data_IF_501626178330
#
_entry.id   IF_501626178330
#
_cell.length_a   1.000
_cell.length_b   1.000
_cell.length_c   1.000
_cell.angle_alpha   90.00
_cell.angle_beta   90.00
_cell.angle_gamma   90.00
#
_symmetry.space_group_name_H-M   'P 1'
#
loop_
_entity.id
_entity.type
_entity.pdbx_description
1 polymer ?
#
# COMPACT_ATOMS: atom_id res chain seq x y z
N UNK A 1 23.15 -26.31 1.95
CA UNK A 1 23.56 -25.78 0.60
C UNK A 1 23.64 -23.93 1.05
N UNK A 2 24.50 -23.62 1.07
CA UNK A 2 24.71 -22.06 1.27
C UNK A 2 24.04 -21.41 0.03
N UNK A 3 23.31 -20.64 0.66
CA UNK A 3 22.40 -19.51 0.14
C UNK A 3 23.44 -18.27 -1.01
N UNK A 4 24.93 -18.77 -1.00
CA UNK A 4 25.74 -18.32 -1.71
C UNK A 4 25.86 -18.88 -3.37
N UNK A 5 24.93 -19.76 -3.25
CA UNK A 5 25.10 -20.69 -4.51
C UNK A 5 23.58 -20.46 -5.85
N UNK A 6 22.90 -19.30 -5.20
CA UNK A 6 21.60 -19.57 -5.89
C UNK A 6 22.06 -18.44 -7.03
N UNK A 7 21.18 -18.66 -8.33
CA UNK A 7 21.21 -17.96 -9.14
C UNK A 7 20.61 -16.40 -8.85
N UNK A 8 20.81 -15.25 -9.98
CA UNK A 8 20.18 -14.21 -9.45
C UNK A 8 18.63 -14.22 -9.73
N UNK A 9 18.14 -15.48 -10.98
CA UNK A 9 16.79 -15.61 -10.81
C UNK A 9 16.35 -16.63 -9.87
N UNK A 10 17.29 -17.72 -9.18
CA UNK A 10 16.99 -18.28 -7.92
C UNK A 10 16.68 -17.38 -6.80
N UNK A 11 17.03 -16.07 -6.68
CA UNK A 11 16.99 -15.36 -5.84
C UNK A 11 16.15 -14.56 -5.41
N UNK A 12 15.77 -13.59 -6.70
CA UNK A 12 14.17 -13.55 -7.39
C UNK A 12 13.02 -14.39 -6.94
N UNK A 13 13.06 -15.24 -7.47
CA UNK A 13 12.10 -16.42 -6.70
C UNK A 13 11.90 -16.29 -5.67
N UNK A 14 12.91 -16.58 -5.03
CA UNK A 14 12.66 -16.82 -3.28
C UNK A 14 11.96 -15.63 -2.59
N UNK A 15 12.33 -14.25 -3.43
CA UNK A 15 11.30 -13.03 -2.71
C UNK A 15 10.10 -13.55 -3.03
N UNK A 16 9.69 -13.58 -4.44
CA UNK A 16 8.56 -13.72 -4.81
C UNK A 16 7.05 -14.68 -4.12
N UNK A 17 8.34 -16.05 -3.76
CA UNK A 17 7.59 -16.79 -3.34
C UNK A 17 7.13 -16.39 -1.52
N UNK A 18 7.79 -15.47 -1.02
CA UNK A 18 7.25 -14.36 0.03
C UNK A 18 5.84 -13.76 0.06
N UNK A 19 6.00 -12.81 -1.01
CA UNK A 19 4.90 -12.14 -1.41
C UNK A 19 5.26 -11.50 -2.57
N UNK A 20 4.06 -10.65 -2.86
CA UNK A 20 4.33 -9.93 -4.66
C UNK A 20 5.46 -8.86 -4.09
N UNK A 21 6.19 -8.64 -5.11
CA UNK A 21 6.96 -7.59 -4.86
C UNK A 21 7.07 -6.80 -6.68
N UNK A 22 7.41 -5.36 -6.26
CA UNK A 22 7.43 -4.64 -7.80
C UNK A 22 8.58 -4.93 -8.45
N UNK A 23 9.08 -4.64 -9.56
CA UNK A 23 10.05 -4.85 -10.32
C UNK A 23 11.31 -4.33 -9.88
N UNK A 24 11.00 -2.89 -9.32
CA UNK A 24 11.66 -2.10 -8.68
C UNK A 24 12.07 -2.59 -7.25
N UNK A 25 11.48 -3.29 -6.52
CA UNK A 25 11.66 -3.67 -5.20
C UNK A 25 12.83 -5.14 -5.57
N UNK A 26 12.41 -5.68 -6.49
CA UNK A 26 13.57 -6.66 -6.96
C UNK A 26 14.68 -6.18 -6.95
N UNK A 27 14.94 -5.13 -8.12
CA UNK A 27 16.21 -4.54 -8.49
C UNK A 27 16.26 -4.12 -7.49
N UNK A 28 16.36 -3.26 -6.27
CA UNK A 28 17.40 -2.55 -5.28
C UNK A 28 17.37 -3.63 -4.14
N UNK A 29 16.30 -4.93 -4.32
CA UNK A 29 17.25 -6.03 -3.31
C UNK A 29 17.97 -6.56 -3.83
N UNK A 30 18.19 -6.92 -5.07
CA UNK A 30 18.78 -7.84 -5.65
C UNK A 30 20.27 -7.16 -6.17
N UNK A 31 20.65 -5.41 -5.95
CA UNK A 31 21.75 -4.91 -6.83
C UNK A 31 22.37 -5.00 -5.13
N UNK A 32 21.91 -5.18 -3.95
CA UNK A 32 22.51 -5.31 -2.75
C UNK A 32 23.30 -6.90 -2.57
N UNK A 33 23.32 -7.50 -3.33
CA UNK A 33 23.65 -9.18 -3.46
C UNK A 33 24.41 -9.63 -4.57
N UNK A 34 24.23 -8.92 -5.90
CA UNK A 34 24.50 -9.44 -6.97
C UNK A 34 25.89 -8.48 -7.38
N UNK A 35 27.28 -9.22 -7.59
CA UNK A 35 28.38 -8.45 -7.85
C UNK A 35 28.60 -8.44 -9.75
N UNK A 36 29.88 -7.89 -10.15
CA UNK A 36 29.97 -7.95 -11.56
C UNK A 36 30.65 -9.71 -11.45
N UNK A 37 30.63 -9.74 -12.70
CA UNK A 37 31.18 -10.95 -13.10
C UNK A 37 32.17 -10.45 -14.58
N UNK A 38 33.31 -10.88 -15.34
CA UNK A 38 33.64 -11.01 -15.99
C UNK A 38 32.97 -10.89 -17.48
N UNK A 39 31.49 -11.40 -17.21
CA UNK A 39 30.43 -11.43 -18.66
C UNK A 39 29.49 -10.11 -18.47
N UNK A 40 29.45 -10.02 -17.38
CA UNK A 40 28.18 -9.04 -17.50
C UNK A 40 28.33 -8.32 -16.37
N UNK A 41 27.76 -7.33 -16.17
CA UNK A 41 27.55 -6.29 -14.93
C UNK A 41 26.74 -6.57 -13.91
N UNK A 42 26.60 -6.64 -12.99
CA UNK A 42 25.65 -6.79 -11.98
C UNK A 42 23.87 -6.14 -11.78
N UNK A 43 24.24 -5.10 -13.03
CA UNK A 43 22.62 -4.61 -13.43
C UNK A 43 22.06 -5.06 -14.52
N UNK A 44 22.90 -5.75 -15.55
CA UNK A 44 22.97 -6.27 -16.91
C UNK A 44 21.91 -8.17 -16.13
N UNK A 45 22.74 -8.65 -15.72
CA UNK A 45 22.61 -10.06 -14.81
C UNK A 45 21.03 -9.58 -14.64
N UNK A 46 20.50 -8.51 -13.50
CA UNK A 46 19.18 -8.64 -12.95
C UNK A 46 18.59 -8.26 -13.64
N UNK A 47 18.72 -7.45 -14.88
CA UNK A 47 17.76 -6.55 -15.68
C UNK A 47 17.09 -8.31 -16.73
N UNK A 48 18.22 -9.64 -17.32
CA UNK A 48 17.99 -10.25 -17.85
C UNK A 48 16.85 -11.10 -16.67
N UNK A 49 17.53 -11.24 -15.58
CA UNK A 49 16.78 -12.22 -14.96
C UNK A 49 15.38 -11.83 -14.27
N UNK A 50 14.71 -10.52 -14.23
CA UNK A 50 13.70 -9.69 -13.96
C UNK A 50 12.49 -9.95 -15.26
N UNK A 51 13.15 -9.72 -16.76
CA UNK A 51 12.80 -9.37 -18.27
C UNK A 51 12.42 -11.01 -18.18
N UNK A 52 12.93 -12.33 -18.07
CA UNK A 52 12.16 -13.78 -18.34
C UNK A 52 11.46 -14.25 -17.33
N UNK A 53 11.34 -13.57 -16.15
CA UNK A 53 10.40 -13.53 -14.75
C UNK A 53 9.07 -12.74 -15.25
N UNK A 54 9.24 -11.96 -15.63
CA UNK A 54 8.03 -10.78 -15.96
C UNK A 54 7.62 -11.69 -17.30
N UNK A 55 8.09 -12.26 -17.90
CA UNK A 55 7.98 -12.66 -19.43
C UNK A 55 6.82 -14.13 -19.13
N UNK A 56 7.25 -14.59 -18.09
CA UNK A 56 6.09 -15.36 -17.18
C UNK A 56 4.89 -15.15 -16.64
N UNK A 57 4.56 -14.18 -16.67
CA UNK A 57 4.09 -13.38 -15.70
C UNK A 57 4.10 -13.88 -14.02
N UNK A 58 5.17 -13.89 -13.68
CA UNK A 58 5.86 -14.13 -12.05
C UNK A 58 5.86 -12.58 -11.29
N UNK A 59 6.63 -11.49 -12.26
CA UNK A 59 6.07 -10.17 -11.35
C UNK A 59 4.78 -9.73 -12.29
N UNK A 60 4.03 -9.52 -11.99
CA UNK A 60 2.78 -8.42 -12.08
C UNK A 60 2.62 -6.99 -11.11
N UNK A 61 2.50 -5.91 -11.85
CA UNK A 61 2.54 -4.89 -11.40
C UNK A 61 0.95 -4.17 -10.76
N UNK A 62 -0.36 -5.39 -11.62
CA UNK A 62 -1.43 -5.31 -10.96
C UNK A 62 -1.41 -6.32 -10.25
N UNK A 63 -0.79 -7.06 -9.38
CA UNK A 63 -1.24 -8.23 -8.65
C UNK A 63 -0.70 -7.11 -7.14
N UNK A 64 0.70 -6.44 -7.44
CA UNK A 64 1.68 -5.36 -6.42
C UNK A 64 0.52 -4.46 -5.67
N UNK A 65 -0.53 -4.03 -6.96
CA UNK A 65 -1.39 -2.83 -6.20
C UNK A 65 -2.76 -3.47 -5.72
N UNK A 66 -3.01 -4.90 -5.96
CA UNK A 66 -3.65 -4.81 -5.33
C UNK A 66 -3.27 -5.82 -4.19
N UNK A 67 -2.25 -6.37 -4.05
CA UNK A 67 -1.69 -6.61 -2.74
C UNK A 67 -1.77 -5.64 -1.69
N UNK A 68 -1.31 -4.09 -2.42
CA UNK A 68 -1.45 -3.16 -1.65
C UNK A 68 -2.61 -2.44 -1.21
N UNK A 69 -3.45 -2.51 -1.93
CA UNK A 69 -5.21 -2.48 -1.53
C UNK A 69 -5.28 -3.34 -0.48
N UNK A 70 -5.44 -4.24 -0.30
CA UNK A 70 -5.87 -5.62 0.53
C UNK A 70 -4.83 -5.63 1.62
N UNK A 71 -3.89 -5.39 1.83
CA UNK A 71 -2.90 -5.09 3.34
C UNK A 71 -2.83 -4.10 3.98
N UNK A 72 -3.30 -2.50 3.06
CA UNK A 72 -3.10 -1.19 3.22
C UNK A 72 -4.35 -0.61 4.02
N UNK A 73 -5.34 -0.46 2.46
CA UNK A 73 -6.18 -0.02 2.48
C UNK A 73 -7.17 -0.10 3.71
N UNK A 74 -7.46 -1.12 4.57
CA UNK A 74 -8.48 -0.75 5.87
C UNK A 74 -7.67 -0.28 7.15
N UNK A 75 -6.56 0.58 6.89
CA UNK A 75 -5.53 1.17 7.53
C UNK A 75 -5.46 2.89 7.05
N UNK A 76 -5.50 3.21 5.83
CA UNK A 76 -4.72 3.86 5.33
C UNK A 76 -5.98 4.63 4.33
N UNK A 77 -5.82 6.00 4.13
CA UNK A 77 -6.45 6.43 3.47
C UNK A 77 -5.55 6.68 1.77
N UNK A 78 -6.29 7.20 0.54
CA UNK A 78 -6.01 7.65 -0.58
C UNK A 78 -4.22 7.75 -0.88
N UNK A 79 -4.47 9.19 -0.09
CA UNK A 79 -3.27 9.13 0.18
C UNK A 79 -1.89 9.03 0.34
N UNK A 80 -1.70 8.05 1.54
CA UNK A 80 -1.21 6.95 1.99
C UNK A 80 -0.82 5.99 0.54
N UNK A 81 -2.11 5.16 0.30
CA UNK A 81 -2.17 4.14 -0.63
C UNK A 81 -1.36 4.99 -1.31
N UNK A 82 -1.58 6.07 -1.80
CA UNK A 82 -0.51 6.66 -3.63
C UNK A 82 0.75 6.59 -3.44
N UNK A 83 1.39 7.51 -2.12
CA UNK A 83 2.77 7.19 -1.69
C UNK A 83 3.20 6.04 -1.54
N UNK A 84 2.20 4.87 -1.26
CA UNK A 84 2.84 3.49 -1.21
C UNK A 84 3.49 2.79 -2.78
N UNK A 85 2.15 2.82 -3.29
CA UNK A 85 2.34 2.61 -4.85
C UNK A 85 3.19 3.28 -5.62
N UNK A 86 3.46 4.36 -5.50
CA UNK A 86 4.70 5.06 -6.41
C UNK A 86 5.96 4.82 -5.73
N UNK A 87 6.07 4.75 -4.47
CA UNK A 87 7.39 4.16 -4.09
C UNK A 87 7.68 2.86 -4.30
N UNK A 88 6.61 1.84 -5.00
CA UNK A 88 7.13 0.52 -5.49
C UNK A 88 6.85 0.88 -7.15
N UNK A 89 7.30 1.86 -7.91
CA UNK A 89 7.47 2.20 -9.13
C UNK A 89 6.65 1.96 -10.08
N UNK A 90 5.07 1.79 -9.50
CA UNK A 90 4.19 1.51 -10.24
C UNK A 90 3.94 2.56 -11.60
N UNK A 91 3.69 2.07 -12.21
CA UNK A 91 3.34 3.59 -13.59
C UNK A 91 1.92 4.47 -13.21
N UNK A 92 1.67 5.79 -13.35
CA UNK A 92 0.95 6.78 -13.28
C UNK A 92 -0.80 6.23 -13.62
N UNK A 93 -0.87 5.62 -14.67
CA UNK A 93 -2.14 5.14 -15.02
C UNK A 93 -2.48 3.91 -14.49
N UNK A 94 -1.94 2.65 -13.64
CA UNK A 94 -2.03 1.86 -12.89
C UNK A 94 -2.36 2.42 -11.36
N UNK A 95 -1.72 3.61 -10.53
CA UNK A 95 -1.54 3.91 -9.56
C UNK A 95 -3.22 4.65 -9.37
N UNK A 96 -3.67 5.83 -10.46
CA UNK A 96 -4.97 6.24 -10.78
C UNK A 96 -6.32 5.13 -10.33
N UNK A 97 -5.64 4.55 -11.47
CA UNK A 97 -6.87 2.91 -11.73
C UNK A 97 -7.55 2.69 -10.18
N UNK A 98 -6.26 2.04 -9.82
CA UNK A 98 -6.01 1.54 -8.54
C UNK A 98 -6.78 2.60 -7.63
N UNK A 99 -6.21 3.81 -7.21
CA UNK A 99 -6.85 4.93 -6.03
C UNK A 99 -8.09 5.30 -6.78
N UNK A 100 -8.93 4.61 -7.49
CA UNK A 100 -9.98 5.18 -8.24
C UNK A 100 -11.02 3.91 -7.34
N UNK A 101 -10.44 2.94 -7.31
CA UNK A 101 -11.08 1.63 -7.03
C UNK A 101 -11.36 1.98 -5.45
N UNK A 102 -9.74 2.72 -4.62
CA UNK A 102 -10.00 2.52 -3.05
C UNK A 102 -10.63 4.01 -2.89
N UNK A 103 -11.03 4.64 -3.48
CA UNK A 103 -11.59 6.03 -3.24
C UNK A 103 -13.38 5.75 -3.20
N UNK A 104 -13.64 4.14 -3.70
CA UNK A 104 -15.40 3.95 -3.79
C UNK A 104 -15.65 4.03 -2.34
N UNK A 105 -14.62 3.29 -1.24
CA UNK A 105 -14.92 2.78 0.00
C UNK A 105 -13.91 3.33 1.15
N UNK A 106 -13.43 4.87 0.89
CA UNK A 106 -12.76 5.62 1.79
C UNK A 106 -13.35 5.95 2.55
N UNK A 107 -15.12 6.53 2.55
CA UNK A 107 -15.51 6.87 3.78
C UNK A 107 -15.78 5.40 4.96
N UNK A 108 -16.13 4.61 4.29
CA UNK A 108 -16.19 3.50 4.82
C UNK A 108 -15.30 2.72 6.03
N UNK A 109 -14.18 2.94 4.96
CA UNK A 109 -12.75 2.36 5.88
C UNK A 109 -12.64 3.03 6.91
N UNK A 110 -12.85 5.12 6.62
CA UNK A 110 -12.37 5.84 7.68
C UNK A 110 -13.34 5.51 8.77
N UNK A 111 -14.79 5.46 8.49
CA UNK A 111 -16.13 5.09 9.89
C UNK A 111 -15.49 4.21 10.37
N UNK A 112 -14.84 2.98 9.78
CA UNK A 112 -14.25 2.36 10.44
C UNK A 112 -13.20 2.13 11.44
N UNK A 113 -12.22 2.81 10.98
CA UNK A 113 -11.05 3.22 11.68
C UNK A 113 -11.23 4.12 12.46
N UNK A 114 -12.42 5.11 12.73
CA UNK A 114 -12.35 6.09 13.23
C UNK A 114 -13.11 5.21 14.73
N UNK A 115 -14.18 4.75 14.62
CA UNK A 115 -15.31 3.67 15.86
C UNK A 115 -14.62 2.79 16.31
N UNK A 116 -13.57 2.01 15.58
CA UNK A 116 -12.32 1.37 16.44
C UNK A 116 -11.38 1.98 17.30
N UNK A 117 -11.39 3.26 17.23
CA UNK A 117 -10.38 3.99 18.15
C UNK A 117 -11.25 4.99 19.18
N UNK A 118 -12.15 5.76 18.37
CA UNK A 118 -13.40 6.62 19.49
C UNK A 118 -14.58 6.39 19.62
N UNK A 119 -15.22 4.93 18.90
CA UNK A 119 -16.56 4.77 19.28
C UNK A 119 -16.93 4.14 20.73
N UNK A 120 -15.79 3.59 21.40
CA UNK A 120 -16.32 3.41 22.92
C UNK A 120 -16.12 4.93 24.13
N UNK A 121 -16.45 5.71 23.15
CA UNK A 121 -16.67 7.47 24.17
C UNK A 121 -18.28 7.56 24.64
N UNK A 122 -18.64 7.15 26.06
CA UNK A 122 -19.75 7.34 25.97
C UNK A 122 -20.54 8.66 25.34
N UNK A 123 -21.54 8.21 24.50
CA UNK A 123 -22.11 9.75 23.78
C UNK A 123 -23.46 10.34 24.31
N UNK A 124 -23.05 10.71 25.94
CA UNK A 124 -23.34 11.65 26.89
C UNK A 124 -22.76 13.01 27.07
N UNK A 125 -21.70 13.53 26.17
CA UNK A 125 -21.40 14.75 25.68
C UNK A 125 -20.64 15.08 24.88
N UNK A 126 -20.98 16.00 23.96
CA UNK A 126 -20.78 16.61 22.42
C UNK A 126 -19.20 16.60 22.59
N UNK A 127 -18.88 16.12 21.30
CA UNK A 127 -17.24 16.52 21.30
C UNK A 127 -16.20 17.51 21.46
N UNK A 128 -15.60 18.18 22.05
CA UNK A 128 -15.06 19.01 21.93
C UNK A 128 -14.34 19.58 20.99
N UNK A 129 -14.35 21.06 20.73
CA UNK A 129 -13.54 21.44 19.70
C UNK A 129 -11.84 20.54 19.60
N UNK A 130 -11.31 20.29 20.79
CA UNK A 130 -10.15 19.71 21.12
C UNK A 130 -10.47 18.17 20.56
N UNK A 131 -11.41 17.64 20.97
CA UNK A 131 -11.34 16.32 20.37
C UNK A 131 -11.50 15.84 18.59
N UNK A 132 -12.96 16.80 18.57
CA UNK A 132 -12.42 17.02 17.02
C UNK A 132 -11.78 17.05 16.20
N UNK A 133 -10.74 17.91 16.61
CA UNK A 133 -8.95 18.26 16.24
C UNK A 133 -8.22 17.05 16.31
N UNK A 134 -8.46 16.38 17.20
CA UNK A 134 -7.63 15.28 17.43
C UNK A 134 -8.01 14.11 16.46
N UNK A 135 -8.94 13.76 16.22
CA UNK A 135 -9.79 12.87 15.54
C UNK A 135 -9.56 13.31 14.26
N UNK A 136 -9.66 14.50 13.66
CA UNK A 136 -9.32 15.04 12.21
C UNK A 136 -7.78 14.96 12.08
N UNK A 137 -6.86 15.27 13.10
CA UNK A 137 -5.51 14.84 12.91
C UNK A 137 -4.82 13.46 12.91
N UNK A 138 -5.80 12.46 13.66
CA UNK A 138 -5.49 11.13 13.29
C UNK A 138 -5.92 10.80 12.11
N UNK A 139 -7.04 10.79 11.61
CA UNK A 139 -7.42 10.26 9.84
C UNK A 139 -6.48 11.01 9.03
N UNK A 140 -6.05 12.37 9.23
CA UNK A 140 -5.20 13.02 8.49
C UNK A 140 -3.67 12.56 8.26
N UNK A 141 -3.19 11.77 9.41
CA UNK A 141 -2.08 11.09 9.36
C UNK A 141 -1.95 10.08 8.96
N UNK A 142 -3.42 9.12 8.72
CA UNK A 142 -3.78 8.37 7.73
C UNK A 142 -3.61 8.09 6.79
N UNK A 143 -3.83 9.86 6.18
CA UNK A 143 -3.81 9.74 4.45
C UNK A 143 -5.31 9.65 3.65
N UNK A 144 -6.30 9.93 4.76
CA UNK A 144 -7.65 9.77 4.08
C UNK A 144 -7.64 11.52 3.59
N UNK A 145 -8.85 11.87 3.07
CA UNK A 145 -8.80 12.83 2.18
C UNK A 145 -9.86 13.95 2.88
N UNK A 146 -9.82 15.31 3.00
CA UNK A 146 -9.81 16.33 3.80
C UNK A 146 -11.82 16.01 3.91
N UNK A 147 -12.48 15.98 2.92
CA UNK A 147 -13.51 16.08 3.16
C UNK A 147 -14.04 14.67 3.80
N UNK A 148 -13.91 13.23 3.32
CA UNK A 148 -13.63 12.16 4.13
C UNK A 148 -13.61 12.14 5.55
N UNK A 149 -12.86 13.14 5.79
CA UNK A 149 -12.29 13.51 7.34
C UNK A 149 -13.55 14.22 8.14
N UNK A 150 -13.62 15.02 7.51
CA UNK A 150 -15.00 15.69 7.76
C UNK A 150 -16.50 15.87 7.88
N UNK A 151 -16.75 14.29 7.19
CA UNK A 151 -17.82 13.56 6.88
C UNK A 151 -17.89 13.07 8.13
N UNK A 152 -16.93 11.86 8.32
CA UNK A 152 -16.72 10.84 9.70
C UNK A 152 -16.61 11.97 11.06
N UNK A 153 -15.97 12.70 11.10
CA UNK A 153 -15.94 13.53 12.51
C UNK A 153 -16.80 14.10 12.64
N UNK A 154 -18.11 14.57 11.55
CA UNK A 154 -19.13 15.42 11.81
C UNK A 154 -20.61 14.96 11.82
N UNK A 155 -20.43 13.52 10.82
CA UNK A 155 -21.48 12.62 10.80
C UNK A 155 -20.81 11.30 12.55
N UNK A 156 -20.15 11.60 12.75
CA UNK A 156 -20.29 10.78 14.48
C UNK A 156 -20.88 10.47 15.53
N UNK A 157 -22.08 11.42 15.37
CA UNK A 157 -23.42 11.49 16.26
C UNK A 157 -24.67 11.11 15.57
N UNK A 158 -24.52 10.51 14.38
CA UNK A 158 -26.08 10.03 13.73
C UNK A 158 -25.61 8.35 13.62
N UNK A 159 -26.61 7.35 14.45
CA UNK A 159 -26.42 6.30 14.21
C UNK A 159 -27.58 6.29 12.70
N UNK A 160 -26.68 4.77 12.00
CA UNK A 160 -27.39 5.10 10.72
C UNK A 160 -28.88 4.43 10.66
N UNK A 161 -30.16 5.32 11.07
CA UNK A 161 -31.30 4.97 10.90
C UNK A 161 -32.04 5.56 9.86
N UNK A 162 -31.36 4.66 8.53
CA UNK A 162 -32.32 4.32 7.32
C UNK A 162 -32.35 2.86 6.86
N UNK A 163 -33.69 2.56 7.48
CA UNK A 163 -34.25 1.42 6.98
C UNK A 163 -34.67 0.82 6.08
#
# INVERSE_FOLDING_TARGET
>A
MSLSALSVKGRALRYLAQREHSRLELEQKLARRVADTAEASAAAQIAQALDELSARGLISAERVAESVLTSRAPRFGVHRLRQTLQAKGLDAALVAATLDTARLTELERARALWQRRYGKAPASAPASAADRARQMRFLAGRGFEGAVIRAVVQGGGEPDDAA
#
